data_IF_986614449885
#
_entry.id   IF_986614449885
#
_cell.length_a   1.000
_cell.length_b   1.000
_cell.length_c   1.000
_cell.angle_alpha   90.00
_cell.angle_beta   90.00
_cell.angle_gamma   90.00
#
_symmetry.space_group_name_H-M   'P 1'
#
loop_
_entity.id
_entity.type
_entity.pdbx_description
1 polymer ?
#
# COMPACT_ATOMS: atom_id res chain seq x y z
N UNK A 1 7.69 26.19 -39.58
CA UNK A 1 6.14 26.75 -39.26
C UNK A 1 5.48 25.98 -38.53
N UNK A 2 4.43 26.53 -37.66
CA UNK A 2 3.42 26.05 -37.14
C UNK A 2 2.27 25.40 -38.31
N UNK A 3 1.65 24.35 -37.22
CA UNK A 3 0.78 23.77 -38.77
C UNK A 3 -0.79 23.64 -37.55
N UNK A 4 -1.75 23.78 -38.14
CA UNK A 4 -2.87 23.38 -37.62
C UNK A 4 -3.26 22.50 -37.99
N UNK A 5 -4.26 21.64 -37.02
CA UNK A 5 -4.90 20.39 -37.30
C UNK A 5 -6.05 20.69 -36.48
N UNK A 6 -7.14 20.37 -37.51
CA UNK A 6 -8.62 20.65 -36.92
C UNK A 6 -9.47 19.31 -37.81
N UNK A 7 -10.47 18.90 -37.24
CA UNK A 7 -11.40 17.92 -38.11
C UNK A 7 -12.70 18.03 -37.54
N UNK A 8 -13.64 16.99 -37.81
CA UNK A 8 -14.48 16.37 -37.95
C UNK A 8 -15.93 17.10 -38.37
N UNK A 9 -15.68 18.11 -39.57
CA UNK A 9 -16.18 19.06 -39.58
C UNK A 9 -17.40 17.95 -41.11
N UNK A 10 -18.87 18.33 -41.21
CA UNK A 10 -19.36 17.67 -42.84
C UNK A 10 -18.95 18.49 -43.92
N UNK A 11 -18.53 17.42 -45.16
CA UNK A 11 -18.56 17.96 -46.40
C UNK A 11 -20.35 18.84 -46.48
N UNK A 12 -20.02 20.23 -47.32
CA UNK A 12 -21.07 20.59 -47.63
C UNK A 12 -20.67 21.12 -49.44
N UNK A 13 -21.13 21.49 -50.14
CA UNK A 13 -21.33 21.28 -51.72
C UNK A 13 -20.00 22.31 -52.11
N UNK A 14 -20.14 23.54 -50.94
CA UNK A 14 -18.55 24.41 -51.31
C UNK A 14 -17.81 24.16 -50.52
N UNK A 15 -17.47 23.13 -49.86
CA UNK A 15 -16.13 22.86 -48.92
C UNK A 15 -16.11 21.34 -48.73
N UNK A 16 -15.57 20.52 -49.75
CA UNK A 16 -15.44 18.65 -49.25
C UNK A 16 -14.54 18.62 -48.63
N UNK A 17 -14.69 17.87 -47.35
CA UNK A 17 -14.27 17.40 -46.10
C UNK A 17 -13.68 15.91 -46.48
N UNK A 18 -12.13 15.67 -46.71
CA UNK A 18 -11.55 14.55 -46.59
C UNK A 18 -10.88 14.33 -45.34
N UNK A 19 -10.88 13.16 -44.53
CA UNK A 19 -9.80 13.05 -43.48
C UNK A 19 -9.52 11.39 -43.59
N UNK A 20 -8.26 11.64 -42.94
CA UNK A 20 -7.26 10.48 -43.65
C UNK A 20 -6.62 9.97 -42.15
N UNK A 21 -6.49 8.56 -42.20
CA UNK A 21 -6.18 8.12 -40.86
C UNK A 21 -4.93 8.78 -40.23
N UNK A 22 -4.06 8.96 -40.89
CA UNK A 22 -2.74 10.11 -39.83
C UNK A 22 -3.61 11.70 -39.14
N UNK A 23 -4.52 11.66 -40.04
CA UNK A 23 -5.53 13.24 -39.00
C UNK A 23 -6.02 12.50 -37.99
N UNK A 24 -7.01 11.55 -37.79
CA UNK A 24 -7.57 11.11 -36.32
C UNK A 24 -6.20 10.13 -35.79
N UNK A 25 -5.51 9.66 -36.30
CA UNK A 25 -4.03 9.48 -34.91
C UNK A 25 -4.24 10.22 -34.72
N UNK A 26 -3.50 11.74 -35.40
CA UNK A 26 -2.70 12.79 -34.66
C UNK A 26 -4.13 13.83 -33.35
N UNK A 27 -5.08 13.77 -34.03
CA UNK A 27 -5.84 14.31 -32.72
C UNK A 27 -6.19 13.15 -31.56
N UNK A 28 -6.32 12.06 -31.68
CA UNK A 28 -6.53 10.84 -30.63
C UNK A 28 -4.55 10.82 -29.86
N UNK A 29 -4.10 11.13 -30.29
CA UNK A 29 -2.51 11.36 -29.74
C UNK A 29 -2.23 12.49 -29.20
N UNK A 30 -3.26 13.85 -29.16
CA UNK A 30 -3.37 14.88 -28.30
C UNK A 30 -3.95 14.69 -27.13
N UNK A 31 -5.17 13.66 -27.31
CA UNK A 31 -5.66 13.49 -26.35
C UNK A 31 -5.11 12.20 -25.57
N UNK A 32 -4.66 11.00 -25.93
CA UNK A 32 -4.33 10.07 -25.00
C UNK A 32 -3.17 9.79 -25.25
N UNK A 33 -2.35 9.12 -24.47
CA UNK A 33 -1.02 8.76 -23.82
C UNK A 33 -0.95 7.38 -24.94
N UNK A 34 -0.15 6.74 -25.13
CA UNK A 34 0.61 5.45 -25.37
C UNK A 34 0.18 4.44 -24.42
N UNK A 35 -0.15 3.58 -24.33
CA UNK A 35 -0.39 2.11 -23.33
C UNK A 35 -1.33 1.10 -23.88
N UNK A 36 -1.64 0.57 -22.64
CA UNK A 36 -3.14 -0.25 -22.60
C UNK A 36 -3.74 0.37 -21.83
N UNK A 37 -5.52 0.08 -22.49
CA UNK A 37 -6.24 1.00 -22.17
C UNK A 37 -6.88 0.51 -21.22
N UNK A 38 -7.11 -0.56 -20.86
CA UNK A 38 -7.43 -1.08 -19.01
C UNK A 38 -6.49 -1.44 -18.50
N UNK A 39 -6.62 -1.39 -16.73
CA UNK A 39 -5.78 -2.21 -15.66
C UNK A 39 -6.05 -3.58 -15.27
N UNK A 40 -7.14 -3.93 -15.54
CA UNK A 40 -7.76 -4.93 -15.19
C UNK A 40 -7.64 -5.98 -16.20
N UNK A 41 -6.48 -6.73 -16.18
CA UNK A 41 -6.00 -8.04 -17.17
C UNK A 41 -6.18 -7.40 -18.89
N UNK A 42 -6.20 -6.45 -19.35
CA UNK A 42 -6.60 -6.13 -20.84
C UNK A 42 -4.94 -6.17 -21.21
N UNK A 43 -4.94 -7.06 -22.08
CA UNK A 43 -3.85 -7.62 -22.88
C UNK A 43 -2.61 -8.17 -21.85
N UNK A 44 -3.22 -8.84 -20.78
CA UNK A 44 -2.54 -9.61 -19.72
C UNK A 44 -1.61 -11.08 -20.63
N UNK A 45 -0.40 -11.01 -20.39
CA UNK A 45 0.32 -12.14 -21.53
C UNK A 45 0.23 -12.95 -19.41
N UNK A 46 -0.01 -14.42 -20.43
CA UNK A 46 0.15 -15.42 -19.10
C UNK A 46 0.71 -16.80 -19.61
N UNK A 47 1.10 -17.92 -19.02
CA UNK A 47 1.71 -18.82 -19.56
C UNK A 47 0.72 -20.52 -18.50
N UNK A 48 0.89 -21.12 -19.09
CA UNK A 48 0.17 -22.27 -18.20
C UNK A 48 1.15 -23.55 -17.95
N UNK A 49 2.27 -23.45 -18.19
CA UNK A 49 3.37 -24.32 -18.25
C UNK A 49 3.58 -25.59 -18.60
N UNK A 50 2.30 -25.87 -19.82
CA UNK A 50 2.16 -27.22 -20.57
C UNK A 50 2.81 -26.97 -21.78
N UNK A 51 3.50 -25.89 -22.22
CA UNK A 51 4.54 -25.91 -23.71
C UNK A 51 5.02 -24.44 -23.81
N UNK A 52 5.54 -24.26 -24.88
CA UNK A 52 6.03 -22.94 -25.19
C UNK A 52 5.33 -21.64 -25.60
N UNK A 53 4.07 -21.59 -25.00
CA UNK A 53 3.32 -20.59 -25.72
C UNK A 53 3.05 -19.70 -24.48
N UNK A 54 3.16 -18.51 -24.60
CA UNK A 54 1.79 -17.82 -23.90
C UNK A 54 0.74 -17.52 -24.52
N UNK A 55 -0.33 -17.05 -23.76
CA UNK A 55 -1.47 -16.31 -24.02
C UNK A 55 -1.98 -15.35 -23.57
N UNK A 56 -2.34 -14.44 -24.49
CA UNK A 56 -2.61 -12.59 -24.50
C UNK A 56 -4.51 -12.77 -23.94
N UNK A 57 -4.61 -12.00 -23.21
CA UNK A 57 -5.71 -11.45 -22.97
C UNK A 57 -6.78 -10.85 -23.53
N UNK A 58 -8.09 -10.79 -24.04
CA UNK A 58 -8.25 -9.42 -24.63
C UNK A 58 -8.25 -8.50 -24.29
N UNK A 59 -8.25 -7.31 -25.00
CA UNK A 59 -8.17 -5.93 -24.44
C UNK A 59 -7.85 -5.24 -25.75
N UNK A 60 -7.28 -3.82 -25.29
CA UNK A 60 -6.72 -2.37 -26.26
C UNK A 60 -5.88 -2.16 -25.98
N UNK A 61 -4.81 -1.38 -26.97
CA UNK A 61 -3.95 -0.08 -26.24
C UNK A 61 -4.10 0.97 -28.00
N UNK A 62 -3.27 1.58 -27.50
CA UNK A 62 -3.35 3.35 -28.54
C UNK A 62 -2.01 3.57 -28.15
N UNK A 63 -1.43 3.30 -29.72
CA UNK A 63 0.30 3.43 -30.28
C UNK A 63 -0.16 4.83 -31.03
N UNK A 64 0.68 5.86 -30.77
CA UNK A 64 0.92 6.93 -31.61
C UNK A 64 -0.75 7.33 -32.51
N UNK A 65 -1.96 7.17 -31.33
CA UNK A 65 -2.85 7.63 -31.83
C UNK A 65 -3.62 6.23 -32.72
N UNK A 66 -3.25 5.62 -33.17
CA UNK A 66 -3.63 4.04 -33.87
C UNK A 66 -4.17 3.25 -32.50
N UNK A 67 -5.59 2.58 -32.84
CA UNK A 67 -5.83 1.87 -31.57
C UNK A 67 -6.17 0.11 -31.99
N UNK A 68 -5.74 -0.20 -31.52
CA UNK A 68 -5.73 -2.18 -31.18
C UNK A 68 -6.79 -2.62 -30.51
N UNK A 69 -7.47 -3.41 -30.68
CA UNK A 69 -8.36 -3.82 -30.00
C UNK A 69 -8.01 -5.54 -30.36
N UNK A 70 -7.69 -6.28 -29.38
CA UNK A 70 -8.16 -7.76 -29.43
C UNK A 70 -9.18 -8.25 -28.13
N UNK A 71 -10.42 -9.01 -29.19
CA UNK A 71 -11.69 -9.57 -28.92
C UNK A 71 -11.60 -11.15 -28.52
N UNK A 72 -12.83 -11.62 -27.62
CA UNK A 72 -12.40 -12.97 -27.70
C UNK A 72 -13.77 -13.05 -28.69
N UNK A 73 -13.61 -14.45 -30.05
CA UNK A 73 -14.44 -14.47 -30.37
C UNK A 73 -15.35 -15.65 -30.11
N UNK A 74 -15.19 -16.03 -29.12
CA UNK A 74 -15.51 -17.17 -28.15
C UNK A 74 -14.72 -18.59 -28.58
N UNK A 75 -13.74 -18.13 -29.32
CA UNK A 75 -13.17 -19.27 -29.75
C UNK A 75 -11.62 -19.55 -28.66
N UNK A 76 -10.41 -19.97 -29.71
CA UNK A 76 -9.15 -20.64 -28.72
C UNK A 76 -8.76 -18.99 -28.04
N UNK A 77 -7.93 -19.20 -27.27
CA UNK A 77 -6.96 -17.56 -26.55
C UNK A 77 -5.80 -17.22 -27.78
N UNK A 78 -6.08 -16.18 -27.29
CA UNK A 78 -4.58 -15.68 -28.78
C UNK A 78 -3.40 -16.17 -27.89
N UNK A 79 -2.86 -16.83 -28.93
CA UNK A 79 -1.51 -17.59 -28.86
C UNK A 79 -0.22 -17.49 -29.28
N UNK A 80 0.83 -17.09 -28.45
CA UNK A 80 1.59 -16.80 -29.23
C UNK A 80 3.17 -17.99 -28.67
N UNK A 81 3.91 -18.44 -29.68
CA UNK A 81 4.78 -19.78 -29.81
C UNK A 81 6.05 -19.05 -29.18
N UNK A 82 6.86 -19.44 -28.12
CA UNK A 82 8.41 -19.00 -28.18
C UNK A 82 9.10 -19.81 -28.55
N UNK A 83 10.15 -20.28 -29.36
CA UNK A 83 11.09 -20.74 -30.11
C UNK A 83 11.96 -21.62 -28.55
N UNK A 84 12.58 -22.37 -28.77
CA UNK A 84 13.21 -23.23 -27.46
C UNK A 84 14.59 -22.56 -27.46
N UNK A 85 14.82 -22.63 -26.35
CA UNK A 85 16.60 -21.90 -26.13
C UNK A 85 17.60 -23.15 -26.03
N UNK A 86 18.48 -23.06 -27.06
CA UNK A 86 19.52 -23.81 -26.85
C UNK A 86 20.53 -24.46 -25.28
N UNK A 87 21.32 -24.01 -24.99
CA UNK A 87 22.27 -24.44 -23.67
C UNK A 87 22.18 -23.16 -22.55
N UNK A 88 21.69 -22.12 -23.18
CA UNK A 88 21.96 -20.83 -22.40
C UNK A 88 20.11 -20.33 -22.44
N UNK A 89 19.84 -19.47 -21.04
CA UNK A 89 18.84 -18.57 -20.93
C UNK A 89 18.43 -17.61 -22.48
N UNK A 90 17.12 -17.35 -22.35
CA UNK A 90 17.52 -15.87 -23.21
C UNK A 90 15.83 -15.49 -22.72
N UNK A 91 15.47 -13.89 -23.01
CA UNK A 91 14.46 -13.34 -22.22
C UNK A 91 14.02 -12.87 -24.18
N UNK A 92 12.74 -13.15 -24.14
CA UNK A 92 12.32 -12.74 -25.31
C UNK A 92 10.73 -11.79 -24.80
N UNK A 93 10.29 -10.33 -25.45
CA UNK A 93 9.46 -9.95 -25.08
C UNK A 93 7.94 -10.09 -26.04
N UNK A 94 6.61 -9.94 -25.07
CA UNK A 94 5.92 -9.91 -26.03
C UNK A 94 5.23 -8.20 -26.36
N UNK A 95 5.47 -8.14 -27.47
CA UNK A 95 4.54 -6.84 -28.02
C UNK A 95 3.77 -6.30 -28.64
N UNK A 96 2.82 -5.37 -28.59
CA UNK A 96 1.84 -4.80 -29.19
C UNK A 96 2.98 -3.74 -30.41
N UNK A 97 2.76 -4.01 -31.50
CA UNK A 97 3.47 -3.69 -32.74
C UNK A 97 2.73 -2.79 -33.54
N UNK A 98 2.93 -1.66 -33.69
CA UNK A 98 2.57 -0.53 -34.58
C UNK A 98 3.40 -0.33 -35.42
N UNK A 99 3.12 -0.92 -36.90
CA UNK A 99 3.76 -0.59 -38.18
C UNK A 99 3.24 0.09 -39.22
N UNK A 100 3.99 1.62 -39.43
CA UNK A 100 3.25 2.42 -39.92
C UNK A 100 4.12 2.98 -41.46
N UNK A 101 5.11 2.15 -42.20
CA UNK A 101 5.66 2.26 -43.27
C UNK A 101 4.48 2.11 -44.53
N UNK A 102 5.18 2.59 -45.27
CA UNK A 102 4.26 2.49 -46.78
C UNK A 102 3.85 0.63 -47.31
N UNK A 103 4.87 0.30 -46.72
CA UNK A 103 4.80 -1.59 -46.97
C UNK A 103 4.03 -2.18 -45.98
N UNK A 104 3.88 -1.43 -45.02
CA UNK A 104 3.16 -2.37 -43.42
C UNK A 104 2.17 -1.69 -42.94
N UNK A 105 1.22 -1.09 -43.24
CA UNK A 105 0.18 -0.47 -42.43
C UNK A 105 -0.79 -1.59 -41.50
N UNK A 106 -0.38 -1.82 -40.50
CA UNK A 106 -1.04 -2.77 -39.22
C UNK A 106 -0.53 -2.64 -38.06
N UNK A 107 -1.46 -3.59 -37.18
CA UNK A 107 -1.16 -3.59 -36.35
C UNK A 107 -1.00 -4.63 -35.31
N UNK A 108 -0.07 -5.24 -34.37
CA UNK A 108 -0.08 -6.72 -33.89
C UNK A 108 0.70 -7.42 -32.62
N UNK A 109 -0.16 -8.18 -31.91
CA UNK A 109 1.08 -8.97 -30.73
C UNK A 109 2.11 -9.46 -31.60
N UNK A 110 3.28 -9.27 -31.25
CA UNK A 110 4.35 -10.42 -31.28
C UNK A 110 5.39 -10.63 -30.19
N UNK A 111 6.14 -11.49 -30.76
CA UNK A 111 7.61 -12.15 -30.16
C UNK A 111 8.46 -11.71 -30.54
N UNK A 112 9.12 -10.99 -29.82
CA UNK A 112 10.69 -10.39 -29.63
C UNK A 112 11.43 -11.25 -29.74
N UNK A 113 12.26 -11.83 -30.45
CA UNK A 113 12.99 -13.39 -29.58
C UNK A 113 14.54 -12.48 -29.25
N UNK A 114 14.56 -13.12 -27.89
CA UNK A 114 16.14 -12.71 -27.28
C UNK A 114 17.42 -13.06 -27.74
N UNK A 115 18.33 -12.63 -27.17
CA UNK A 115 19.70 -13.57 -27.40
C UNK A 115 19.94 -14.35 -26.07
N UNK A 116 20.06 -15.85 -26.42
CA UNK A 116 21.26 -16.76 -25.40
C UNK A 116 21.99 -16.15 -24.80
N UNK A 117 22.21 -16.05 -23.19
CA UNK A 117 23.41 -15.74 -23.18
C UNK A 117 23.10 -16.04 -21.53
N UNK A 118 24.72 -15.79 -20.77
CA UNK A 118 24.66 -16.32 -19.31
C UNK A 118 23.77 -14.98 -18.40
N UNK A 119 23.97 -13.96 -19.04
CA UNK A 119 23.29 -12.79 -18.22
C UNK A 119 22.28 -12.28 -19.64
N UNK A 120 20.85 -13.15 -19.88
CA UNK A 120 20.16 -12.55 -20.98
C UNK A 120 19.74 -11.26 -20.46
N UNK A 121 19.56 -10.48 -21.72
CA UNK A 121 18.84 -8.71 -21.71
C UNK A 121 17.41 -8.90 -22.92
N UNK A 122 16.61 -8.45 -22.42
CA UNK A 122 14.81 -8.35 -23.06
C UNK A 122 15.57 -7.30 -24.59
N UNK A 123 15.08 -7.99 -26.08
CA UNK A 123 15.47 -7.34 -26.77
C UNK A 123 14.89 -5.60 -26.41
N UNK A 124 15.98 -4.53 -27.11
CA UNK A 124 15.30 -3.44 -27.08
C UNK A 124 14.23 -2.99 -27.67
N UNK A 125 13.17 -2.28 -27.23
CA UNK A 125 12.13 -1.65 -28.08
C UNK A 125 12.26 -0.77 -29.08
N UNK A 126 11.61 -0.82 -30.12
CA UNK A 126 11.70 0.23 -31.44
C UNK A 126 10.76 1.20 -31.44
N UNK A 127 11.01 2.03 -31.51
CA UNK A 127 10.18 3.50 -31.51
C UNK A 127 10.71 4.64 -32.35
N UNK A 128 10.28 4.57 -33.55
CA UNK A 128 10.47 5.89 -34.17
C UNK A 128 9.12 5.80 -35.62
N UNK A 129 9.60 6.68 -36.24
CA UNK A 129 8.05 7.45 -37.03
C UNK A 129 7.55 6.27 -37.89
N UNK A 130 8.15 4.74 -37.98
CA UNK A 130 7.47 3.69 -38.83
C UNK A 130 7.27 2.36 -38.01
N UNK A 131 7.80 2.59 -36.87
CA UNK A 131 7.38 1.17 -36.11
C UNK A 131 7.51 2.26 -34.26
N UNK A 132 6.41 1.30 -33.62
CA UNK A 132 6.39 1.55 -32.09
C UNK A 132 5.72 0.05 -31.94
N UNK A 133 6.74 0.24 -30.65
CA UNK A 133 6.60 -1.22 -29.41
C UNK A 133 5.92 -0.44 -28.41
N UNK A 134 5.23 -1.83 -27.91
CA UNK A 134 4.45 -1.59 -26.47
C UNK A 134 5.09 -2.77 -25.94
N UNK A 135 5.58 -2.73 -24.79
CA UNK A 135 6.39 -4.46 -24.05
C UNK A 135 4.72 -4.82 -22.83
N UNK A 136 3.96 -5.48 -23.07
CA UNK A 136 3.26 -6.19 -22.36
C UNK A 136 4.02 -7.35 -21.48
N UNK A 137 5.06 -7.83 -21.80
CA UNK A 137 5.78 -8.48 -20.91
C UNK A 137 7.04 -9.15 -21.25
N UNK A 138 7.80 -9.42 -20.33
CA UNK A 138 9.16 -10.18 -20.48
C UNK A 138 8.77 -11.50 -20.45
N UNK A 139 9.09 -12.76 -21.10
CA UNK A 139 9.29 -13.91 -21.06
C UNK A 139 10.63 -14.75 -21.06
N UNK A 140 10.66 -15.32 -19.95
CA UNK A 140 12.09 -15.96 -19.83
C UNK A 140 12.33 -17.33 -20.21
N UNK A 141 12.65 -17.62 -21.41
CA UNK A 141 13.05 -19.17 -22.00
C UNK A 141 14.25 -19.83 -21.40
N UNK A 142 14.23 -20.36 -20.48
CA UNK A 142 15.37 -20.95 -20.19
C UNK A 142 15.80 -22.00 -20.98
N UNK A 143 17.13 -22.59 -20.74
CA UNK A 143 17.65 -23.29 -21.28
C UNK A 143 17.61 -24.59 -21.14
N UNK A 144 17.36 -25.63 -22.72
CA UNK A 144 16.67 -26.47 -22.98
C UNK A 144 15.37 -26.76 -21.68
N UNK A 145 14.28 -25.68 -21.97
CA UNK A 145 13.05 -25.59 -21.32
C UNK A 145 12.10 -26.08 -22.80
N UNK A 146 11.13 -26.79 -22.22
CA UNK A 146 9.96 -27.29 -23.18
C UNK A 146 8.51 -27.21 -23.08
N UNK A 147 8.68 -25.77 -22.24
CA UNK A 147 7.43 -25.33 -21.52
C UNK A 147 8.15 -24.13 -20.81
N UNK A 148 6.89 -23.00 -20.85
CA UNK A 148 7.25 -21.40 -20.13
C UNK A 148 6.44 -22.00 -19.13
N UNK A 149 7.08 -21.41 -18.22
CA UNK A 149 5.76 -21.48 -16.59
C UNK A 149 5.76 -20.23 -16.08
N UNK A 150 4.72 -20.30 -15.34
CA UNK A 150 4.12 -18.65 -15.16
C UNK A 150 5.10 -17.46 -14.48
N UNK A 151 5.94 -18.22 -14.09
CA UNK A 151 7.29 -17.27 -13.22
C UNK A 151 8.20 -16.84 -13.95
N UNK A 152 7.56 -17.27 -15.14
CA UNK A 152 8.87 -17.06 -16.19
C UNK A 152 8.17 -15.50 -17.23
N UNK A 153 6.77 -15.41 -16.51
CA UNK A 153 6.50 -14.20 -17.24
C UNK A 153 6.34 -12.70 -16.38
N UNK A 154 6.85 -11.46 -17.00
CA UNK A 154 6.98 -10.34 -15.75
C UNK A 154 6.26 -9.27 -17.09
N UNK A 155 5.26 -9.11 -16.51
CA UNK A 155 4.47 -8.49 -16.41
C UNK A 155 4.86 -6.79 -17.05
N UNK A 156 4.68 -5.97 -18.13
CA UNK A 156 5.75 -4.92 -18.12
C UNK A 156 4.35 -3.78 -18.28
N UNK A 157 3.36 -3.63 -18.67
CA UNK A 157 2.12 -3.32 -19.04
C UNK A 157 1.74 -1.56 -17.61
N UNK A 158 2.51 -1.74 -16.31
CA UNK A 158 2.51 -0.25 -16.25
C UNK A 158 3.51 0.17 -16.02
N UNK A 159 4.77 -0.60 -16.54
CA UNK A 159 6.14 0.33 -16.72
C UNK A 159 5.66 1.75 -17.59
N UNK A 160 5.65 2.37 -17.33
CA UNK A 160 5.62 3.65 -18.42
C UNK A 160 6.80 3.77 -19.12
N UNK A 161 8.00 3.14 -19.29
CA UNK A 161 8.85 3.01 -20.08
C UNK A 161 8.76 2.02 -21.01
N UNK A 162 7.66 1.20 -20.77
CA UNK A 162 8.24 -0.20 -21.35
C UNK A 162 6.97 0.35 -22.08
N UNK A 163 5.61 -0.11 -21.28
CA UNK A 163 4.10 0.13 -22.15
C UNK A 163 3.33 1.15 -21.54
N UNK A 164 3.00 1.50 -20.19
CA UNK A 164 2.02 2.13 -19.84
C UNK A 164 0.84 2.05 -19.76
N UNK A 165 -0.13 2.74 -19.50
CA UNK A 165 -1.21 3.24 -19.36
C UNK A 165 -1.92 3.78 -20.55
N UNK A 166 -2.97 4.06 -21.16
CA UNK A 166 -3.84 4.67 -22.02
C UNK A 166 -4.97 5.90 -21.82
N UNK A 167 -4.00 6.42 -20.44
CA UNK A 167 -4.96 7.85 -20.24
C UNK A 167 -4.95 9.01 -20.69
N UNK A 168 -6.41 9.60 -20.17
CA UNK A 168 -6.56 11.14 -21.03
C UNK A 168 -5.31 12.05 -20.82
N UNK A 169 -4.77 12.79 -21.59
CA UNK A 169 -3.84 13.56 -20.97
C UNK A 169 -4.17 14.54 -20.52
N UNK A 170 -5.52 15.25 -20.62
CA UNK A 170 -5.92 15.81 -19.96
C UNK A 170 -6.25 15.64 -17.90
N UNK A 171 -7.08 14.33 -18.00
CA UNK A 171 -7.13 13.99 -16.46
C UNK A 171 -5.71 14.00 -15.71
N UNK A 172 -4.62 13.20 -16.74
CA UNK A 172 -3.28 13.33 -16.00
C UNK A 172 -3.38 14.46 -15.14
N UNK A 173 -2.72 15.32 -16.29
CA UNK A 173 -2.87 16.38 -15.74
C UNK A 173 -3.49 17.47 -14.39
N UNK A 174 -4.87 17.39 -14.59
CA UNK A 174 -5.75 17.32 -13.65
C UNK A 174 -5.30 17.28 -12.42
N UNK A 175 -4.91 15.64 -12.23
CA UNK A 175 -4.80 14.89 -11.39
C UNK A 175 -3.48 15.02 -10.75
N UNK A 176 -2.37 15.14 -11.58
CA UNK A 176 -1.41 15.73 -11.24
C UNK A 176 -0.68 17.02 -10.15
N UNK A 177 -1.44 18.26 -11.24
CA UNK A 177 -1.78 18.77 -10.44
C UNK A 177 -2.27 19.14 -9.12
N UNK A 178 -3.00 18.50 -8.98
CA UNK A 178 -3.70 18.36 -7.75
C UNK A 178 -3.74 17.40 -6.32
N UNK A 179 -2.45 16.44 -6.96
CA UNK A 179 -2.17 15.79 -5.89
C UNK A 179 -0.90 16.39 -5.15
N UNK A 180 -1.13 16.53 -3.89
CA UNK A 180 0.00 17.46 -2.79
C UNK A 180 0.60 16.99 -1.78
N UNK A 181 2.13 16.71 -1.25
CA UNK A 181 2.95 16.16 -1.23
C UNK A 181 2.80 16.98 0.47
N UNK A 182 1.84 17.91 0.81
CA UNK A 182 1.99 18.23 2.03
C UNK A 182 0.31 17.97 3.21
N UNK A 183 0.55 18.35 4.75
CA UNK A 183 -0.36 17.80 5.28
C UNK A 183 -1.17 19.79 5.81
N UNK A 184 -0.47 20.63 5.11
CA UNK A 184 -0.82 21.80 5.77
C UNK A 184 -1.75 22.53 4.86
N UNK A 185 -2.22 21.58 3.37
CA UNK A 185 -2.73 22.45 2.91
C UNK A 185 -4.44 22.02 2.98
N UNK A 186 -5.32 23.30 2.63
CA UNK A 186 -6.64 23.61 3.45
C UNK A 186 -7.29 24.27 2.32
N UNK A 187 -6.75 24.38 0.95
CA UNK A 187 -7.65 24.37 -0.27
C UNK A 187 -8.54 23.25 -0.85
N UNK A 188 -9.66 23.30 -0.88
CA UNK A 188 -10.82 22.12 -1.73
C UNK A 188 -10.45 22.34 -3.09
N UNK A 189 -10.50 20.43 -3.14
CA UNK A 189 -10.25 20.03 -4.89
C UNK A 189 -9.31 19.85 -4.85
N UNK A 190 -7.70 19.38 -3.68
CA UNK A 190 -6.32 18.99 -3.81
C UNK A 190 -6.65 17.12 -2.82
N UNK A 191 -5.69 16.17 -3.56
CA UNK A 191 -5.26 15.26 -3.41
C UNK A 191 -4.60 15.05 -2.32
N UNK A 192 -4.61 14.34 -0.84
CA UNK A 192 -3.39 13.98 -0.35
C UNK A 192 -2.67 12.79 -1.09
N UNK A 193 -1.32 13.14 -1.19
CA UNK A 193 -0.34 11.91 -1.92
C UNK A 193 0.33 10.84 -0.74
N UNK A 194 0.04 9.80 -1.23
CA UNK A 194 0.00 8.50 -0.24
C UNK A 194 1.25 8.40 0.69
N UNK A 195 2.36 9.33 -0.10
CA UNK A 195 3.47 9.13 1.39
C UNK A 195 3.18 9.97 2.29
N UNK A 196 2.21 11.35 2.04
CA UNK A 196 1.83 11.76 3.52
C UNK A 196 1.18 10.36 4.55
N UNK A 197 0.21 9.70 4.04
CA UNK A 197 -0.50 8.68 4.39
C UNK A 197 0.23 8.20 5.64
N UNK A 198 1.69 7.22 4.76
CA UNK A 198 2.94 6.85 5.84
C UNK A 198 3.77 7.67 6.96
N UNK A 199 3.28 8.96 6.44
CA UNK A 199 4.09 10.18 7.24
C UNK A 199 3.17 10.42 8.65
N UNK A 200 1.38 10.21 8.38
CA UNK A 200 1.00 10.46 9.32
C UNK A 200 1.03 8.92 10.40
N UNK A 201 1.01 7.53 9.92
CA UNK A 201 0.91 6.19 10.34
C UNK A 201 2.21 6.89 11.28
N UNK A 202 3.35 7.19 10.57
CA UNK A 202 4.69 7.12 11.59
C UNK A 202 4.36 8.02 12.79
N UNK A 203 3.91 9.23 12.40
CA UNK A 203 3.43 9.91 13.88
C UNK A 203 2.24 9.40 14.96
N UNK A 204 1.33 8.91 14.07
CA UNK A 204 0.49 8.05 14.78
C UNK A 204 1.11 7.13 16.26
N UNK A 205 1.74 6.11 15.25
CA UNK A 205 2.86 5.05 16.36
C UNK A 205 3.26 6.00 16.98
N UNK A 206 4.07 6.89 16.76
CA UNK A 206 4.65 7.60 17.54
C UNK A 206 4.55 8.38 18.83
N UNK A 207 3.22 8.99 18.70
CA UNK A 207 2.24 9.52 19.92
C UNK A 207 1.77 8.32 20.86
N UNK A 208 1.50 6.87 19.94
CA UNK A 208 1.05 6.04 20.50
C UNK A 208 1.57 5.39 21.67
N UNK A 209 2.86 5.48 21.55
CA UNK A 209 4.21 4.86 22.09
C UNK A 209 4.51 5.80 23.26
N UNK A 210 4.79 7.44 22.71
CA UNK A 210 4.70 8.45 24.18
C UNK A 210 3.42 8.58 24.62
N UNK A 211 2.11 8.24 24.65
CA UNK A 211 1.07 8.74 25.18
C UNK A 211 1.10 7.71 26.89
N UNK A 212 0.90 8.35 27.57
CA UNK A 212 0.98 8.33 28.85
C UNK A 212 -0.20 7.39 29.34
N UNK A 213 0.12 6.02 29.80
CA UNK A 213 -1.20 5.39 30.00
C UNK A 213 -1.26 4.46 31.46
N UNK A 214 -2.37 4.82 31.95
CA UNK A 214 -3.02 4.66 32.91
C UNK A 214 -3.18 3.38 33.19
N UNK A 215 -2.37 3.04 34.40
CA UNK A 215 -2.65 1.31 34.75
C UNK A 215 -3.22 1.56 36.36
N UNK A 216 -4.63 0.66 36.69
CA UNK A 216 -4.84 0.28 37.87
C UNK A 216 -4.45 -0.95 38.38
N UNK A 217 -4.46 -0.61 39.74
CA UNK A 217 -3.82 -1.87 40.60
C UNK A 217 -4.57 -2.09 42.28
N UNK A 218 -4.81 -2.74 42.62
CA UNK A 218 -5.37 -3.05 44.13
C UNK A 218 -4.66 -4.15 45.02
N UNK A 219 -4.40 -3.58 46.24
CA UNK A 219 -3.61 -4.07 47.34
C UNK A 219 -4.71 -4.29 49.12
N UNK A 220 -4.37 -4.63 49.78
CA UNK A 220 -4.93 -5.30 50.72
C UNK A 220 -4.05 -4.68 51.68
N UNK A 221 -4.16 -3.77 52.83
CA UNK A 221 -3.31 -3.47 53.64
C UNK A 221 -4.38 -4.35 55.09
N UNK A 222 -3.34 -5.22 55.71
CA UNK A 222 -4.02 -6.27 56.75
C UNK A 222 -4.21 -5.44 57.98
N UNK A 223 -5.44 -6.13 59.03
CA UNK A 223 -5.44 -5.12 60.14
C UNK A 223 -3.99 -5.83 61.04
N UNK A 224 -3.84 -7.14 60.93
CA UNK A 224 -2.42 -7.60 61.50
C UNK A 224 -1.26 -7.67 60.82
N UNK A 225 -1.18 -7.15 59.76
CA UNK A 225 -0.06 -7.29 58.98
C UNK A 225 1.44 -5.59 59.34
N UNK A 226 0.78 -4.80 60.08
CA UNK A 226 1.28 -3.76 61.09
C UNK A 226 2.80 -4.09 61.81
N UNK A 227 3.87 -3.75 61.34
CA UNK A 227 4.78 -3.70 62.41
C UNK A 227 4.59 -3.73 63.84
N UNK A 228 5.28 -3.47 64.83
CA UNK A 228 4.93 -3.87 65.91
C UNK A 228 5.12 -2.29 66.92
N UNK A 229 6.31 -1.38 66.50
CA UNK A 229 6.15 -0.08 66.73
C UNK A 229 6.26 1.11 65.29
N UNK A 230 5.84 1.96 65.96
CA UNK A 230 5.85 3.38 65.15
C UNK A 230 7.12 3.51 64.46
N UNK A 231 7.59 4.14 63.25
CA UNK A 231 6.53 4.04 62.15
C UNK A 231 5.72 2.66 61.75
N UNK A 232 4.35 2.48 62.06
CA UNK A 232 4.30 1.27 61.84
C UNK A 232 4.35 1.07 59.82
N UNK A 233 4.70 0.15 59.76
CA UNK A 233 4.94 -0.42 58.34
C UNK A 233 4.57 -1.75 57.77
N UNK A 234 3.94 -1.85 56.45
CA UNK A 234 3.62 -2.65 55.93
C UNK A 234 3.52 -3.06 54.73
N UNK A 235 4.05 -4.30 54.11
CA UNK A 235 4.22 -4.07 52.76
C UNK A 235 3.14 -5.27 52.06
N UNK A 236 2.29 -4.80 51.20
CA UNK A 236 1.43 -5.94 50.55
C UNK A 236 1.38 -6.01 49.09
N UNK A 237 1.33 -7.09 48.82
CA UNK A 237 1.07 -7.27 47.48
C UNK A 237 0.47 -6.36 46.35
N UNK A 238 0.86 -6.25 45.48
CA UNK A 238 0.55 -5.15 43.91
C UNK A 238 1.26 -5.51 42.92
N UNK A 239 0.35 -6.86 42.40
CA UNK A 239 1.21 -7.31 41.01
C UNK A 239 1.16 -6.52 39.94
N UNK A 240 2.23 -6.09 39.45
CA UNK A 240 2.51 -5.26 38.26
C UNK A 240 2.65 -4.00 38.33
N UNK A 241 2.85 -3.75 39.79
CA UNK A 241 3.61 -1.88 40.25
C UNK A 241 4.56 -1.80 40.01
N UNK A 242 5.75 -1.23 39.58
CA UNK A 242 7.04 -1.44 39.53
C UNK A 242 7.67 -0.56 40.38
N UNK A 243 9.03 -0.52 41.32
CA UNK A 243 9.90 0.32 42.29
C UNK A 243 9.89 1.74 41.35
N UNK A 244 9.77 2.00 40.08
CA UNK A 244 10.18 2.92 39.66
C UNK A 244 8.79 4.38 39.30
N UNK A 245 7.55 3.63 39.74
CA UNK A 245 6.34 4.57 40.03
C UNK A 245 6.15 4.96 40.96
N UNK A 246 5.25 5.80 40.72
CA UNK A 246 4.74 7.18 42.00
C UNK A 246 3.20 7.25 41.65
N UNK A 247 2.54 6.27 42.12
CA UNK A 247 1.31 5.73 42.33
C UNK A 247 0.57 6.24 43.22
N UNK A 248 -0.79 7.19 42.64
CA UNK A 248 -1.30 7.71 43.55
C UNK A 248 -2.44 6.39 43.93
N UNK A 249 -2.54 6.86 45.31
CA UNK A 249 -3.31 5.79 46.19
C UNK A 249 -4.54 6.52 46.89
N UNK A 250 -5.33 5.38 46.86
CA UNK A 250 -6.32 6.07 47.74
C UNK A 250 -7.39 4.79 48.33
N UNK A 251 -8.51 5.02 49.31
CA UNK A 251 -8.75 3.63 49.77
C UNK A 251 -10.00 3.30 48.81
N UNK A 252 -10.27 1.86 48.75
CA UNK A 252 -11.21 1.43 47.87
C UNK A 252 -12.56 1.36 48.62
N UNK A 253 -13.45 1.98 48.32
CA UNK A 253 -15.07 2.11 48.87
C UNK A 253 -15.86 1.03 48.00
N UNK A 254 -15.46 0.56 46.88
CA UNK A 254 -16.29 0.07 46.30
C UNK A 254 -16.90 -1.51 46.86
N UNK A 255 -16.13 -2.17 48.20
CA UNK A 255 -16.46 -3.14 48.35
C UNK A 255 -17.52 -2.89 50.13
N UNK A 256 -17.76 -1.46 50.06
CA UNK A 256 -18.35 -1.10 51.44
C UNK A 256 -19.99 -1.60 51.64
N UNK A 257 -20.14 -2.32 52.53
CA UNK A 257 -21.28 -2.22 52.46
C UNK A 257 -22.67 -1.66 52.88
N UNK A 258 -22.30 -0.68 53.72
CA UNK A 258 -22.97 0.39 54.14
C UNK A 258 -22.13 1.30 54.67
N UNK A 259 -23.27 2.47 55.65
CA UNK A 259 -22.08 3.68 56.07
C UNK A 259 -20.93 3.62 57.06
N UNK A 260 -21.17 2.58 58.15
CA UNK A 260 -20.64 1.90 59.09
C UNK A 260 -19.13 1.34 58.67
N UNK A 261 -19.17 0.95 57.53
CA UNK A 261 -18.20 -0.12 57.31
C UNK A 261 -17.18 1.39 56.40
N UNK A 262 -17.87 2.00 55.91
CA UNK A 262 -17.47 3.30 55.07
C UNK A 262 -16.79 4.05 55.85
N UNK A 263 -17.42 4.66 56.87
CA UNK A 263 -16.74 5.49 58.14
C UNK A 263 -15.32 4.65 58.81
N UNK A 264 -15.76 3.54 59.16
CA UNK A 264 -14.14 2.51 59.66
C UNK A 264 -13.16 2.45 58.55
N UNK A 265 -13.27 2.50 56.93
CA UNK A 265 -12.39 2.59 56.12
C UNK A 265 -11.55 3.72 55.71
N UNK A 266 -12.57 5.04 56.12
CA UNK A 266 -12.28 6.21 55.72
C UNK A 266 -10.98 7.01 57.09
N UNK A 267 -11.97 6.45 58.15
CA UNK A 267 -10.46 6.65 59.94
C UNK A 267 -9.43 5.71 59.50
N UNK A 268 -9.76 4.36 59.06
CA UNK A 268 -8.42 3.62 59.06
C UNK A 268 -7.37 3.91 57.92
N UNK A 269 -7.72 4.75 56.62
CA UNK A 269 -6.71 5.36 55.91
C UNK A 269 -6.35 6.95 56.72
N UNK A 270 -7.05 7.22 57.22
CA UNK A 270 -6.62 8.58 57.82
C UNK A 270 -5.43 8.31 59.22
N UNK A 271 -5.25 6.98 58.88
CA UNK A 271 -4.09 6.68 60.01
C UNK A 271 -2.41 6.59 59.30
N UNK A 272 -2.94 6.30 57.43
CA UNK A 272 -1.90 6.44 56.26
C UNK A 272 -1.20 7.53 55.64
N UNK A 273 0.26 7.77 56.52
CA UNK A 273 1.05 8.76 56.10
C UNK A 273 1.66 9.11 54.67
N UNK A 274 1.92 7.95 54.21
CA UNK A 274 2.79 7.81 53.42
C UNK A 274 3.02 6.04 52.45
N UNK A 275 2.65 6.07 51.32
CA UNK A 275 3.00 4.69 50.66
C UNK A 275 4.13 4.66 49.17
N UNK A 276 4.73 3.69 49.61
CA UNK A 276 5.93 3.75 48.44
C UNK A 276 5.32 2.79 47.39
N UNK A 277 6.17 2.66 46.18
CA UNK A 277 5.86 1.24 45.17
C UNK A 277 7.31 0.70 45.43
N UNK A 278 6.80 -0.76 44.96
CA UNK A 278 7.91 -1.87 45.27
C UNK A 278 7.38 -2.64 44.01
N UNK A 279 8.98 -3.59 43.61
CA UNK A 279 8.32 -4.09 42.39
C UNK A 279 7.42 -5.29 42.77
N UNK A 280 6.33 -5.43 42.04
CA UNK A 280 4.83 -6.54 42.65
C UNK A 280 4.43 -5.70 44.11
N UNK A 281 4.47 -4.89 44.48
CA UNK A 281 4.75 -4.57 45.85
C UNK A 281 4.08 -3.05 46.50
N UNK A 282 3.37 -2.67 47.43
CA UNK A 282 3.45 -1.70 47.83
C UNK A 282 3.95 -1.50 49.60
N UNK A 283 4.63 -0.32 49.93
CA UNK A 283 4.72 -0.07 51.36
C UNK A 283 4.05 0.89 52.18
N UNK A 284 2.96 0.92 53.14
CA UNK A 284 2.42 1.69 53.52
C UNK A 284 3.20 1.98 54.98
N UNK A 285 2.86 3.48 55.54
CA UNK A 285 3.65 3.75 57.14
C UNK A 285 2.58 4.31 57.63
N UNK A 286 2.74 4.33 58.42
CA UNK A 286 1.79 4.63 59.41
C UNK A 286 2.84 5.35 60.59
N UNK A 287 2.42 6.78 61.33
CA UNK A 287 3.37 7.62 62.10
C UNK A 287 2.82 7.41 63.33
N UNK A 288 1.45 7.65 63.50
CA UNK A 288 1.28 7.71 65.11
C UNK A 288 0.25 6.52 65.43
N UNK A 289 -0.74 6.12 64.46
CA UNK A 289 -1.68 4.96 65.05
C UNK A 289 -1.63 4.36 63.47
N UNK A 290 -2.29 2.84 63.62
CA UNK A 290 -2.74 2.09 62.38
C UNK A 290 -3.91 1.44 62.30
N UNK A 291 -3.97 1.49 61.43
CA UNK A 291 -5.64 0.37 60.90
C UNK A 291 -5.67 -0.70 61.89
N UNK A 292 -6.96 -0.64 62.22
CA UNK A 292 -7.96 -1.98 62.98
C UNK A 292 -8.49 -2.58 62.45
N UNK A 293 -8.60 -2.42 61.01
CA UNK A 293 -9.50 -2.88 60.05
C UNK A 293 -8.75 -3.41 59.12
N UNK A 294 -8.97 -4.52 57.98
CA UNK A 294 -8.37 -4.38 57.03
C UNK A 294 -8.74 -3.72 56.01
N UNK A 295 -7.79 -2.56 55.01
CA UNK A 295 -7.84 -1.48 54.59
C UNK A 295 -7.28 -1.92 52.68
N UNK A 296 -9.11 -2.05 51.74
CA UNK A 296 -8.06 -2.23 50.48
C UNK A 296 -8.20 -0.60 49.80
N UNK A 297 -7.02 -0.75 48.99
CA UNK A 297 -5.85 0.03 48.64
C UNK A 297 -6.82 0.53 47.27
N UNK A 298 -6.37 1.30 46.23
CA UNK A 298 -6.58 1.62 45.01
C UNK A 298 -4.99 2.22 44.31
N UNK A 299 -4.53 1.52 43.36
CA UNK A 299 -3.57 2.58 43.03
C UNK A 299 -3.53 2.92 41.52
N UNK A 300 -3.96 4.12 41.12
CA UNK A 300 -3.22 4.80 39.66
C UNK A 300 -1.79 4.80 39.28
N UNK A 301 -1.46 4.32 38.60
CA UNK A 301 0.35 4.92 37.64
C UNK A 301 -0.42 5.01 36.90
N UNK A 302 0.89 6.10 36.45
CA UNK A 302 0.72 6.94 34.92
C UNK A 302 1.85 6.47 35.03
N UNK A 303 2.48 5.88 33.46
CA UNK A 303 3.40 5.31 32.80
C UNK A 303 4.08 6.00 31.40
#
# INVERSE_FOLDING_TARGET
MAREFYGYFDSIDADVREYDAAQFAHILRASVQNGVSSHEGGLEVTADGLDMRTHVACGGCVIEGYVYVLEDDGGEPFTLTHEPSGTADRIDRVVVRLENGQSARRMGVKVLTGTPSASPQPPTLTRNAQVWELSLAQVRVRASATTIASEDVTDERGDAQACGYAVSRWLDRAVAGRVVNSLTMTEAGYALDARQGRALDEKITRLSAEAARTARYSATLTAAGWSASAPYTQTASAAGVLSTDDPFVDVDMSGASGSAQGTALTEAWGFVGRVTAGNGQITAYCYEDKPAVNLPVILKVVR
#
